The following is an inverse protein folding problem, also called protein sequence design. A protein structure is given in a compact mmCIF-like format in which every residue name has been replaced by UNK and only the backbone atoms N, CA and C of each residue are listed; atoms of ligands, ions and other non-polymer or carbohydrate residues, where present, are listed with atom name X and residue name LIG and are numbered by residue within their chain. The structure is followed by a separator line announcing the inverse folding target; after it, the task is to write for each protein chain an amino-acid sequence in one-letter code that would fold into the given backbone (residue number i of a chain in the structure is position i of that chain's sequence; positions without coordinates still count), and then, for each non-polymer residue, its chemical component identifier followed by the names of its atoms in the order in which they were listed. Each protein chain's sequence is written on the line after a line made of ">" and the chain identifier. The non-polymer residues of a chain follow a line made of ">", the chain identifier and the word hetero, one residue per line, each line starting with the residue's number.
data_IF_867865253095
#
_entry.id   IF_867865253095
#
_cell.length_a   1.000
_cell.length_b   1.000
_cell.length_c   1.000
_cell.angle_alpha   90.00
_cell.angle_beta   90.00
_cell.angle_gamma   90.00
#
_symmetry.space_group_name_H-M   'P 1'
#
loop_
_entity.id
_entity.type
_entity.pdbx_description
1 polymer ?
#
# COMPACT_ATOMS: atom_id res chain seq x y z
N UNK A 1 10.87 30.15 -1.71
CA UNK A 1 11.42 29.12 -2.54
C UNK A 1 10.22 29.22 -3.73
N UNK A 2 10.71 29.62 -4.59
CA UNK A 2 9.59 29.63 -6.09
C UNK A 2 8.76 28.52 -6.21
N UNK A 3 7.47 28.72 -6.10
CA UNK A 3 6.90 27.85 -6.08
C UNK A 3 6.74 26.69 -8.09
N UNK A 4 7.26 25.29 -7.46
CA UNK A 4 7.58 24.42 -8.65
C UNK A 4 5.94 24.53 -9.11
N UNK A 5 5.96 24.57 -10.66
CA UNK A 5 4.80 23.83 -11.41
C UNK A 5 4.74 23.28 -12.54
N UNK A 6 4.20 21.83 -12.33
CA UNK A 6 4.12 20.88 -13.02
C UNK A 6 3.10 20.86 -13.86
N UNK A 7 3.18 20.33 -15.01
CA UNK A 7 2.28 19.94 -15.84
C UNK A 7 1.78 18.01 -15.19
N UNK A 8 0.67 17.73 -15.73
CA UNK A 8 0.20 16.31 -15.30
C UNK A 8 1.29 15.17 -15.19
N UNK A 9 1.50 15.52 -16.71
CA UNK A 9 2.82 14.26 -16.99
C UNK A 9 3.96 14.70 -16.33
N UNK A 10 4.59 15.92 -15.77
CA UNK A 10 6.01 16.04 -14.83
C UNK A 10 5.12 15.32 -13.59
N UNK A 11 4.37 15.91 -13.13
CA UNK A 11 3.54 16.22 -11.79
C UNK A 11 3.63 14.27 -11.53
N UNK A 12 3.36 13.00 -12.67
CA UNK A 12 3.65 12.11 -12.44
C UNK A 12 4.24 11.46 -12.42
N UNK A 13 5.76 12.06 -13.43
CA UNK A 13 6.78 11.33 -13.14
C UNK A 13 7.48 11.83 -11.49
N UNK A 14 7.43 12.76 -11.15
CA UNK A 14 8.09 13.52 -9.85
C UNK A 14 6.88 13.11 -8.61
N UNK A 15 6.01 12.11 -8.82
CA UNK A 15 5.16 11.41 -7.91
C UNK A 15 5.89 10.26 -7.67
N UNK A 16 5.89 9.63 -9.03
CA UNK A 16 6.87 8.45 -9.01
C UNK A 16 7.93 8.30 -8.58
N UNK A 17 8.71 9.28 -8.61
CA UNK A 17 10.05 9.08 -8.37
C UNK A 17 10.25 9.48 -6.70
N UNK A 18 9.07 10.42 -6.19
CA UNK A 18 9.27 10.64 -4.80
C UNK A 18 8.79 9.49 -3.78
N UNK A 19 7.97 8.62 -4.63
CA UNK A 19 7.26 7.34 -4.18
C UNK A 19 8.84 6.49 -3.98
N UNK A 20 9.33 5.92 -5.21
CA UNK A 20 10.69 5.12 -4.91
C UNK A 20 11.41 5.73 -4.09
N UNK A 21 11.93 7.18 -3.93
CA UNK A 21 12.71 7.70 -2.56
C UNK A 21 12.03 7.15 -1.35
N UNK A 22 10.83 7.26 -1.08
CA UNK A 22 10.31 6.51 0.40
C UNK A 22 10.53 5.17 -0.05
N UNK A 23 10.11 4.11 -0.77
CA UNK A 23 10.35 2.98 -0.59
C UNK A 23 12.13 2.61 -0.69
N UNK A 24 12.98 3.81 -0.95
CA UNK A 24 14.51 3.30 -0.67
C UNK A 24 14.87 3.76 1.20
N UNK A 25 14.20 4.67 2.01
CA UNK A 25 13.90 5.24 3.07
C UNK A 25 13.47 4.03 4.02
N UNK A 26 12.40 3.41 3.45
CA UNK A 26 11.95 2.13 4.21
C UNK A 26 13.00 0.72 4.21
N UNK A 27 13.51 0.76 3.00
CA UNK A 27 14.54 -0.78 2.66
C UNK A 27 15.48 0.12 3.55
N UNK A 28 15.95 1.08 4.09
CA UNK A 28 17.61 1.60 4.94
C UNK A 28 16.81 1.35 5.85
N UNK A 29 15.86 1.82 6.40
CA UNK A 29 15.10 1.52 7.99
C UNK A 29 15.36 0.44 8.28
N UNK A 30 15.04 -0.88 7.41
CA UNK A 30 14.53 -2.45 7.90
C UNK A 30 16.22 -2.49 7.56
N UNK A 31 16.91 -2.06 7.09
CA UNK A 31 18.45 -2.75 6.93
C UNK A 31 19.51 -2.27 8.73
N UNK A 32 18.38 -1.11 8.95
CA UNK A 32 19.21 -0.68 10.52
C UNK A 32 19.52 -1.82 11.88
N UNK A 33 20.54 -2.01 12.24
CA UNK A 33 20.59 -3.12 13.16
C UNK A 33 19.35 -3.59 13.85
N UNK A 34 18.67 -2.20 14.54
CA UNK A 34 17.44 -2.55 15.22
C UNK A 34 16.52 -3.39 14.39
N UNK A 35 15.79 -3.13 13.16
CA UNK A 35 14.87 -3.88 12.57
C UNK A 35 15.62 -4.99 12.44
N UNK A 36 17.21 -5.89 11.59
CA UNK A 36 17.23 -6.73 11.67
C UNK A 36 17.38 -7.11 12.87
N UNK A 37 17.85 -7.19 14.10
CA UNK A 37 17.90 -7.70 15.13
C UNK A 37 16.57 -8.53 15.85
N UNK A 38 15.53 -7.48 15.36
CA UNK A 38 13.85 -7.87 15.68
C UNK A 38 13.43 -8.70 14.18
N UNK A 39 13.97 -9.13 13.48
CA UNK A 39 13.76 -9.95 12.38
C UNK A 39 14.72 -11.33 12.70
N UNK A 40 15.41 -11.42 12.95
CA UNK A 40 16.25 -12.55 13.81
C UNK A 40 15.33 -12.75 14.87
N UNK A 41 15.06 -12.30 16.00
CA UNK A 41 14.33 -12.65 17.14
C UNK A 41 13.17 -13.41 16.78
N UNK A 42 12.17 -12.82 15.37
CA UNK A 42 11.25 -13.32 14.83
C UNK A 42 11.79 -14.95 14.25
N UNK A 43 12.79 -15.26 13.75
CA UNK A 43 13.36 -16.23 12.77
C UNK A 43 13.33 -17.27 13.89
N UNK A 44 13.73 -17.26 15.28
CA UNK A 44 14.08 -18.06 16.27
C UNK A 44 13.37 -19.54 16.40
N UNK A 45 11.77 -19.28 15.36
CA UNK A 45 11.04 -20.24 15.47
C UNK A 45 11.21 -20.86 14.13
N UNK A 46 12.23 -20.65 13.43
CA UNK A 46 12.13 -20.93 11.82
C UNK A 46 13.40 -22.28 12.07
N UNK A 47 13.42 -23.37 11.38
CA UNK A 47 13.91 -24.42 11.13
C UNK A 47 15.39 -23.49 10.40
N UNK A 48 16.53 -23.88 10.99
CA UNK A 48 18.26 -23.45 10.57
C UNK A 48 18.22 -23.15 9.14
N UNK A 49 17.72 -23.82 8.02
CA UNK A 49 18.10 -23.87 6.39
C UNK A 49 16.87 -22.93 6.13
N UNK A 50 15.70 -22.44 6.80
CA UNK A 50 14.55 -21.63 6.12
C UNK A 50 15.22 -20.18 6.78
N UNK A 51 15.65 -20.36 8.24
CA UNK A 51 16.94 -18.79 8.31
C UNK A 51 17.35 -18.27 7.17
N UNK A 52 18.43 -19.15 7.07
CA UNK A 52 19.70 -19.25 5.81
C UNK A 52 18.77 -18.95 4.70
N UNK A 53 17.99 -19.01 4.18
CA UNK A 53 17.13 -18.62 2.83
C UNK A 53 16.74 -17.79 3.32
N UNK A 54 15.48 -17.42 4.55
CA UNK A 54 15.28 -15.77 4.73
C UNK A 54 15.93 -14.84 4.61
N UNK A 55 17.34 -15.24 5.68
CA UNK A 55 18.11 -14.23 5.42
C UNK A 55 18.86 -13.70 3.87
N UNK A 56 19.02 -14.81 3.09
CA UNK A 56 19.44 -14.78 1.61
C UNK A 56 18.46 -13.97 0.77
N UNK A 57 17.13 -14.40 1.13
CA UNK A 57 16.15 -13.54 0.76
C UNK A 57 15.79 -11.96 0.54
N UNK A 58 16.19 -11.57 2.11
CA UNK A 58 15.96 -10.24 2.89
C UNK A 58 17.05 -9.55 1.92
N UNK A 59 18.25 -10.06 2.39
CA UNK A 59 19.26 -9.56 1.37
C UNK A 59 19.46 -9.06 0.01
N UNK A 60 18.88 -10.26 -0.58
CA UNK A 60 18.57 -10.26 -2.21
C UNK A 60 17.76 -8.91 -2.40
N UNK A 61 16.51 -8.57 -1.43
CA UNK A 61 14.98 -7.99 -1.59
C UNK A 61 15.60 -6.44 -1.47
N UNK A 62 16.21 -6.40 -0.29
CA UNK A 62 16.90 -5.01 0.06
C UNK A 62 17.86 -4.44 -1.28
N UNK A 63 19.22 -5.47 -1.37
CA UNK A 63 20.01 -5.06 -2.54
C UNK A 63 19.02 -4.36 -3.76
N UNK A 64 17.99 -5.11 -4.29
CA UNK A 64 16.78 -4.49 -5.34
C UNK A 64 15.94 -3.30 -4.92
N UNK A 65 15.79 -3.73 -3.93
CA UNK A 65 14.86 -1.94 -3.44
C UNK A 65 15.73 -0.87 -3.95
N UNK A 66 17.15 -1.27 -3.04
CA UNK A 66 18.16 0.22 -2.86
C UNK A 66 18.98 0.57 -3.82
N UNK A 67 19.02 -0.38 -4.98
CA UNK A 67 19.69 -0.75 -6.31
C UNK A 67 19.78 1.51 -6.99
N UNK A 68 18.62 1.56 -7.45
CA UNK A 68 18.16 2.89 -7.58
C UNK A 68 18.31 4.00 -6.50
N UNK A 69 18.71 3.24 -5.12
CA UNK A 69 18.35 5.04 -4.42
C UNK A 69 19.56 5.68 -3.89
N UNK A 70 18.92 7.03 -3.95
CA UNK A 70 19.77 8.56 -4.06
C UNK A 70 20.56 8.07 -2.70
N UNK A 71 22.18 8.14 -2.30
CA UNK A 71 23.26 8.15 -1.23
C UNK A 71 22.86 8.44 -0.30
N UNK A 72 22.89 8.07 1.50
CA UNK A 72 22.39 7.86 2.87
C UNK A 72 22.82 9.32 3.06
N UNK A 73 21.55 10.27 3.05
CA UNK A 73 21.68 11.09 4.02
C UNK A 73 21.88 10.96 5.36
N UNK A 74 23.10 11.29 5.81
CA UNK A 74 23.49 11.27 7.33
C UNK A 74 23.40 13.14 7.64
N UNK A 75 23.53 13.96 7.23
CA UNK A 75 23.30 15.46 7.69
C UNK A 75 21.91 16.28 7.63
N UNK A 76 21.64 16.29 9.07
CA UNK A 76 19.91 16.59 9.33
C UNK A 76 19.59 18.08 8.83
N UNK A 77 20.55 19.22 8.18
CA UNK A 77 20.10 19.89 7.20
C UNK A 77 19.90 19.46 6.26
N UNK A 78 20.32 18.75 5.55
CA UNK A 78 20.32 17.90 4.42
C UNK A 78 18.69 16.97 4.04
N UNK A 79 18.59 16.64 5.28
CA UNK A 79 17.50 15.84 5.54
C UNK A 79 15.89 16.66 5.75
N UNK A 80 16.01 17.87 6.36
CA UNK A 80 15.15 19.19 6.41
C UNK A 80 14.87 19.48 4.91
N UNK A 81 16.17 19.78 4.25
CA UNK A 81 15.69 20.06 2.92
C UNK A 81 15.31 19.51 2.05
N UNK A 82 15.70 17.80 1.82
CA UNK A 82 15.02 16.90 1.36
C UNK A 82 13.26 16.92 1.37
N UNK A 83 12.92 16.73 2.65
CA UNK A 83 11.82 16.35 3.34
C UNK A 83 10.89 18.10 2.84
N UNK A 84 11.42 19.20 2.72
CA UNK A 84 10.90 20.98 1.96
C UNK A 84 10.53 20.56 0.92
N UNK A 85 11.78 19.69 -0.14
CA UNK A 85 11.74 19.60 -1.40
C UNK A 85 10.48 19.25 -1.70
N UNK A 86 10.37 17.90 -1.05
CA UNK A 86 9.38 16.81 -1.09
C UNK A 86 8.00 17.42 -0.56
N UNK A 87 7.92 17.39 -0.05
CA UNK A 87 6.75 18.66 -0.30
C UNK A 87 6.18 19.64 -0.66
N UNK A 88 6.76 19.95 -1.46
CA UNK A 88 6.58 21.69 -2.39
C UNK A 88 6.74 20.28 -3.53
N UNK A 89 6.95 19.04 -3.81
CA UNK A 89 6.63 18.46 -5.07
C UNK A 89 5.25 18.05 -4.98
N UNK A 90 5.01 17.45 -3.81
CA UNK A 90 4.07 16.61 -3.60
C UNK A 90 2.18 17.88 -3.33
N UNK A 91 2.36 18.97 -3.31
CA UNK A 91 2.11 20.44 -3.58
C UNK A 91 1.63 20.54 -4.66
N UNK A 92 2.80 21.21 -5.17
CA UNK A 92 2.92 21.22 -6.89
C UNK A 92 1.82 20.53 -7.65
N UNK A 93 2.40 18.80 -7.51
CA UNK A 93 1.85 17.51 -7.82
C UNK A 93 0.08 17.88 -7.58
N UNK A 94 -0.20 17.86 -6.86
CA UNK A 94 -1.63 18.06 -6.61
C UNK A 94 -2.48 18.97 -7.23
N UNK A 95 -1.98 20.45 -7.17
CA UNK A 95 -2.66 21.18 -8.26
C UNK A 95 -2.36 20.85 -9.53
N UNK A 96 -1.62 20.67 -10.10
CA UNK A 96 -1.55 19.84 -11.48
C UNK A 96 -2.53 18.56 -11.46
N UNK A 97 -3.21 17.74 -10.12
CA UNK A 97 -4.40 17.26 -10.26
C UNK A 97 -3.63 16.08 -10.77
N UNK A 98 -2.81 15.33 -9.86
CA UNK A 98 -2.32 14.31 -10.33
C UNK A 98 -2.56 13.08 -9.28
N UNK A 99 -3.05 11.85 -9.78
CA UNK A 99 -3.46 10.57 -8.94
C UNK A 99 -3.03 10.82 -8.18
N UNK A 100 -1.40 10.68 -8.16
CA UNK A 100 -0.64 9.86 -6.70
C UNK A 100 -0.92 10.76 -5.85
N UNK A 101 -0.44 12.10 -6.29
CA UNK A 101 -0.18 13.36 -5.45
C UNK A 101 -1.81 13.21 -4.14
N UNK A 102 -2.81 12.65 -4.90
CA UNK A 102 -3.89 12.80 -3.78
C UNK A 102 -4.55 11.53 -3.42
N UNK A 103 -3.44 10.39 -3.67
CA UNK A 103 -3.40 9.08 -3.08
C UNK A 103 -2.49 9.49 -1.53
N UNK A 104 -1.82 10.82 -1.45
CA UNK A 104 -1.11 10.79 -0.34
C UNK A 104 -2.19 11.31 0.76
N UNK A 105 -2.14 11.54 1.82
CA UNK A 105 -3.16 12.03 2.37
C UNK A 105 -2.28 13.42 3.12
N UNK A 106 -3.68 14.35 2.85
CA UNK A 106 -3.27 15.98 3.13
C UNK A 106 -2.77 16.27 4.65
N UNK A 107 -3.10 15.03 5.55
CA UNK A 107 -3.17 15.86 6.82
C UNK A 107 -3.28 14.64 8.09
N UNK A 108 -1.97 15.17 9.25
CA UNK A 108 -2.40 14.65 10.16
C UNK A 108 -3.96 15.30 11.31
N UNK A 109 -4.85 14.68 11.06
CA UNK A 109 -5.99 15.31 11.47
C UNK A 109 -6.97 14.45 11.94
N UNK A 110 -8.85 14.48 12.43
CA UNK A 110 -8.99 13.35 12.41
C UNK A 110 -9.88 13.08 11.40
N UNK A 111 -9.90 11.70 11.04
CA UNK A 111 -11.03 11.02 9.42
C UNK A 111 -12.33 12.11 9.78
N UNK A 112 -12.79 12.76 8.93
CA UNK A 112 -13.93 13.25 8.41
C UNK A 112 -14.59 12.28 7.53
N UNK A 113 -16.14 12.68 7.36
CA UNK A 113 -16.49 12.15 6.44
C UNK A 113 -16.24 13.37 4.68
N UNK A 114 -15.62 14.56 4.58
CA UNK A 114 -15.23 14.39 3.65
C UNK A 114 -14.02 14.28 3.12
N UNK A 115 -13.31 14.01 3.97
CA UNK A 115 -11.77 12.90 3.52
C UNK A 115 -11.99 11.66 3.17
N UNK A 116 -13.39 10.84 3.85
CA UNK A 116 -13.66 9.79 3.28
C UNK A 116 -14.78 9.77 1.96
N UNK A 117 -15.17 11.11 1.81
CA UNK A 117 -15.59 11.13 0.43
C UNK A 117 -14.58 11.55 -0.62
N UNK A 118 -13.40 12.42 -0.07
CA UNK A 118 -12.71 12.59 -1.75
C UNK A 118 -11.49 11.47 -1.76
N UNK A 119 -11.20 10.36 -0.06
CA UNK A 119 -10.73 9.14 -0.77
C UNK A 119 -11.38 8.39 -1.73
N UNK A 120 -12.54 8.44 -1.50
CA UNK A 120 -13.53 7.24 -2.26
C UNK A 120 -13.46 7.99 -3.44
N UNK A 121 -13.24 9.17 -4.06
CA UNK A 121 -13.56 9.96 -5.55
C UNK A 121 -12.11 8.99 -5.89
N UNK A 122 -11.08 9.29 -4.99
CA UNK A 122 -9.30 8.88 -5.84
C UNK A 122 -9.42 7.15 -5.71
N UNK A 123 -9.96 6.45 -5.22
CA UNK A 123 -10.21 5.48 -5.23
C UNK A 123 -10.88 4.98 -6.27
N UNK A 124 -12.26 5.56 -7.08
CA UNK A 124 -12.68 5.61 -8.19
C UNK A 124 -11.73 5.86 -9.27
N UNK A 125 -10.80 7.25 -8.98
CA UNK A 125 -9.85 7.56 -10.82
C UNK A 125 -8.68 6.44 -10.73
N UNK A 126 -8.23 6.08 -9.78
CA UNK A 126 -7.53 4.76 -9.84
C UNK A 126 -7.73 4.16 -10.32
N UNK A 127 -8.58 3.10 -10.04
CA UNK A 127 -9.09 2.02 -10.41
C UNK A 127 -9.42 2.14 -12.26
N UNK A 128 -9.83 3.23 -12.40
CA UNK A 128 -10.70 3.98 -14.16
C UNK A 128 -9.49 4.51 -14.56
N UNK A 129 -8.27 4.62 -14.07
CA UNK A 129 -6.64 4.91 -14.58
C UNK A 129 -6.26 3.33 -15.17
N UNK A 130 -6.32 2.66 -14.61
CA UNK A 130 -5.65 1.10 -15.13
C UNK A 130 -4.10 1.21 -14.63
N UNK A 131 -3.96 1.88 -13.82
CA UNK A 131 -2.51 1.91 -13.62
C UNK A 131 -2.49 0.83 -12.21
N UNK A 132 -1.61 -0.11 -12.48
CA UNK A 132 -1.52 -1.23 -11.71
C UNK A 132 -0.71 -0.76 -10.13
N UNK A 133 0.15 0.16 -10.45
CA UNK A 133 1.30 0.58 -9.25
C UNK A 133 0.50 1.35 -8.41
N UNK A 134 -0.71 2.14 -8.50
CA UNK A 134 -1.38 2.79 -8.21
C UNK A 134 -2.63 1.94 -7.72
N UNK A 135 -3.42 1.33 -8.46
CA UNK A 135 -4.34 0.41 -7.97
C UNK A 135 -3.50 -0.32 -6.42
N UNK A 136 -2.37 -0.61 -6.65
CA UNK A 136 -1.75 -1.15 -5.51
C UNK A 136 -1.32 -0.63 -3.93
N UNK A 137 -1.31 0.55 -4.01
CA UNK A 137 -1.45 1.17 -3.01
C UNK A 137 -2.78 2.08 -2.63
N UNK A 138 -3.95 1.70 -2.94
CA UNK A 138 -4.82 2.09 -2.40
C UNK A 138 -5.32 1.76 -1.33
N UNK A 139 -4.84 0.87 -0.28
CA UNK A 139 -4.76 0.33 1.11
C UNK A 139 -4.87 1.51 2.07
N UNK A 140 -3.76 2.12 1.66
CA UNK A 140 -3.69 3.60 2.17
C UNK A 140 -5.06 4.76 2.55
N UNK A 141 -6.20 4.65 1.28
CA UNK A 141 -7.14 5.47 1.01
C UNK A 141 -8.28 4.36 2.04
N UNK A 142 -7.72 2.58 1.58
CA UNK A 142 -9.01 1.97 1.96
C UNK A 142 -9.37 2.24 3.59
N UNK A 143 -7.90 2.39 4.34
CA UNK A 143 -8.04 2.57 5.85
C UNK A 143 -9.11 3.83 6.23
N UNK A 144 -9.31 4.80 5.40
CA UNK A 144 -9.50 5.94 5.76
C UNK A 144 -11.36 5.85 5.38
N UNK A 145 -11.82 4.82 4.89
CA UNK A 145 -13.25 4.29 4.43
C UNK A 145 -13.48 3.13 5.24
N UNK A 146 -13.12 2.99 6.09
CA UNK A 146 -12.83 1.58 6.62
C UNK A 146 -13.34 2.67 8.30
N UNK A 147 -12.39 3.67 8.54
CA UNK A 147 -12.68 4.17 10.20
C UNK A 147 -14.20 4.91 10.11
N UNK A 148 -14.47 5.21 8.67
CA UNK A 148 -15.81 6.10 8.46
C UNK A 148 -16.93 5.61 8.80
N UNK A 149 -16.75 4.07 8.85
CA UNK A 149 -18.19 3.55 8.46
C UNK A 149 -18.89 3.56 10.29
N UNK A 150 -18.45 3.74 11.09
CA UNK A 150 -18.64 3.83 12.26
C UNK A 150 -18.94 2.50 13.39
N UNK A 151 -19.14 1.60 12.47
CA UNK A 151 -20.07 -0.03 12.92
C UNK A 151 -18.68 -0.26 12.57
N UNK A 152 -18.12 -1.71 13.20
CA UNK A 152 -17.53 -3.06 13.23
C UNK A 152 -18.09 -3.74 12.29
N UNK A 153 -17.84 -3.74 11.20
CA UNK A 153 -18.10 -4.43 9.97
C UNK A 153 -16.92 -5.67 9.87
N UNK A 154 -17.23 -6.90 9.60
CA UNK A 154 -16.42 -7.94 9.19
C UNK A 154 -15.58 -7.46 7.79
N UNK A 155 -15.29 -6.73 7.15
CA UNK A 155 -14.47 -6.17 6.57
C UNK A 155 -13.44 -5.16 7.48
N UNK A 156 -13.35 -4.98 8.46
CA UNK A 156 -12.67 -4.10 9.14
C UNK A 156 -11.18 -5.10 9.23
N UNK A 157 -11.78 -6.72 9.14
CA UNK A 157 -10.77 -7.84 9.17
C UNK A 157 -9.97 -7.84 7.71
N UNK A 158 -10.31 -6.87 6.93
CA UNK A 158 -9.60 -7.39 5.56
C UNK A 158 -8.51 -6.28 5.20
N UNK A 159 -7.24 -6.57 5.31
CA UNK A 159 -5.86 -5.40 5.65
C UNK A 159 -5.90 -5.13 4.17
N UNK A 160 -6.51 -3.51 3.93
CA UNK A 160 -5.97 -3.52 2.54
C UNK A 160 -4.60 -2.86 2.17
N UNK A 161 -3.46 -2.90 3.21
CA UNK A 161 -2.78 -3.38 2.77
C UNK A 161 -2.03 -4.19 1.95
N UNK A 162 -2.50 -5.44 2.27
CA UNK A 162 -2.11 -6.78 1.63
C UNK A 162 -2.92 -6.91 0.28
N UNK A 163 -4.63 -6.67 0.44
CA UNK A 163 -5.68 -6.80 -0.20
C UNK A 163 -5.06 -6.15 -1.27
N UNK A 164 -4.95 -4.67 -1.65
CA UNK A 164 -4.93 -3.95 -3.04
C UNK A 164 -3.60 -3.88 -3.67
N UNK A 165 -2.67 -4.48 -2.96
CA UNK A 165 -1.72 -5.21 -4.31
C UNK A 165 -2.09 -6.31 -4.78
N UNK A 166 -2.60 -7.49 -3.76
CA UNK A 166 -2.99 -8.92 -4.74
C UNK A 166 -4.20 -8.36 -5.57
N UNK A 167 -5.05 -7.45 -6.04
CA UNK A 167 -5.58 -7.12 -6.95
C UNK A 167 -4.79 -6.62 -7.78
N UNK A 168 -3.75 -5.82 -7.65
CA UNK A 168 -3.24 -5.12 -9.04
C UNK A 168 -2.18 -6.62 -9.04
N UNK A 169 -1.86 -7.31 -8.63
CA UNK A 169 -1.23 -8.74 -9.25
C UNK A 169 -2.43 -9.50 -10.29
N UNK A 170 -3.33 -9.67 -9.73
CA UNK A 170 -4.78 -10.01 -10.79
C UNK A 170 -4.94 -9.03 -12.37
N UNK A 171 -4.76 -8.22 -11.71
CA UNK A 171 -4.88 -7.11 -13.08
C UNK A 171 -3.78 -6.94 -13.85
N UNK A 172 -2.26 -7.84 -13.31
CA UNK A 172 -1.14 -8.04 -14.70
C UNK A 172 -0.16 -6.98 -13.88
N UNK A 173 -0.07 -6.57 -12.84
CA UNK A 173 1.06 -6.21 -11.92
C UNK A 173 2.08 -7.83 -11.83
N UNK A 174 3.42 -7.36 -11.42
CA UNK A 174 4.36 -8.52 -11.32
C UNK A 174 4.44 -8.57 -9.56
N UNK A 175 3.98 -9.76 -9.40
CA UNK A 175 3.83 -10.00 -8.13
C UNK A 175 4.63 -11.38 -7.50
N UNK A 176 5.43 -12.12 -8.92
CA UNK A 176 6.48 -13.16 -8.35
C UNK A 176 7.31 -13.03 -7.66
N UNK A 177 8.87 -14.10 -7.69
CA UNK A 177 9.68 -13.92 -7.02
C UNK A 177 10.95 -12.55 -7.55
N UNK A 178 11.14 -12.43 -6.62
CA UNK A 178 11.52 -11.08 -6.55
C UNK A 178 11.28 -9.71 -7.56
N UNK A 179 9.58 -9.63 -7.82
CA UNK A 179 9.26 -8.59 -7.98
C UNK A 179 9.17 -7.71 -6.66
N UNK A 180 8.88 -6.56 -7.22
CA UNK A 180 8.91 -5.16 -6.83
C UNK A 180 7.83 -5.44 -5.17
N UNK A 181 6.80 -5.42 -6.04
CA UNK A 181 5.84 -5.84 -4.82
C UNK A 181 6.05 -6.52 -3.79
N UNK A 182 6.61 -8.05 -4.27
CA UNK A 182 7.01 -9.03 -2.61
C UNK A 182 7.95 -8.50 -2.77
N UNK A 183 8.92 -7.95 -2.72
CA UNK A 183 9.81 -7.06 -1.77
C UNK A 183 9.82 -6.16 -1.00
N UNK A 184 8.47 -5.27 -1.35
CA UNK A 184 8.01 -4.02 -0.56
C UNK A 184 7.25 -4.94 0.62
N UNK A 185 6.35 -6.17 0.57
CA UNK A 185 5.63 -6.66 1.47
C UNK A 185 6.47 -7.23 2.04
N UNK A 186 7.44 -7.74 1.87
CA UNK A 186 8.29 -8.67 2.82
C UNK A 186 9.10 -8.17 3.97
N UNK A 187 9.56 -6.82 3.56
CA UNK A 187 9.57 -5.48 4.53
C UNK A 187 8.98 -4.94 5.52
N UNK A 188 7.45 -5.15 4.99
CA UNK A 188 6.35 -4.61 6.06
C UNK A 188 6.41 -5.92 6.93
N UNK A 189 5.90 -6.86 6.16
CA UNK A 189 5.82 -8.08 7.07
C UNK A 189 6.59 -8.60 7.97
N UNK A 190 7.64 -8.41 7.94
CA UNK A 190 9.18 -8.72 9.02
C UNK A 190 9.77 -9.40 8.61
N UNK A 191 8.67 -11.20 8.11
CA UNK A 191 9.63 -12.07 7.15
C UNK A 191 8.98 -12.54 6.01
N UNK A 192 9.12 -13.40 5.28
CA UNK A 192 9.05 -13.86 3.79
C UNK A 192 9.21 -13.27 2.52
N UNK A 193 10.27 -12.58 2.53
CA UNK A 193 10.94 -12.24 1.57
C UNK A 193 11.30 -13.34 0.52
N UNK A 194 11.38 -15.22 0.78
CA UNK A 194 11.90 -15.68 0.22
C UNK A 194 10.48 -16.29 -1.01
N UNK A 195 9.43 -16.36 -0.92
CA UNK A 195 8.23 -16.75 -1.18
C UNK A 195 8.08 -16.87 -2.71
N UNK A 196 7.14 -17.68 -3.02
CA UNK A 196 7.26 -17.63 -4.47
C UNK A 196 6.23 -16.77 -5.17
N UNK A 197 5.84 -15.93 -4.67
CA UNK A 197 4.86 -15.25 -4.84
C UNK A 197 3.96 -13.80 -3.67
N UNK A 198 3.49 -12.48 -4.03
CA UNK A 198 2.77 -11.67 -3.01
C UNK A 198 1.58 -13.00 -2.11
N UNK A 199 1.15 -13.57 -2.82
CA UNK A 199 -0.40 -14.11 -2.63
C UNK A 199 0.22 -15.43 -1.81
N UNK A 200 1.06 -15.83 -1.93
CA UNK A 200 2.16 -17.30 -0.92
C UNK A 200 2.22 -16.33 0.27
N UNK A 201 2.89 -15.44 0.15
CA UNK A 201 3.51 -14.73 1.50
C UNK A 201 2.13 -14.45 2.13
N UNK A 202 1.01 -14.15 1.61
CA UNK A 202 0.00 -13.32 2.12
C UNK A 202 -0.82 -14.58 2.55
N UNK A 203 -0.92 -15.27 1.86
CA UNK A 203 -1.97 -16.63 2.50
C UNK A 203 -1.33 -17.17 4.11
N UNK A 204 0.06 -17.29 3.99
CA UNK A 204 0.92 -18.31 4.96
C UNK A 204 0.80 -17.14 6.39
N UNK A 205 1.31 -15.77 6.34
CA UNK A 205 0.63 -14.90 7.55
C UNK A 205 -0.38 -14.31 7.49
N UNK A 206 -1.18 -14.92 6.87
CA UNK A 206 -2.80 -14.52 7.63
C UNK A 206 -3.64 -15.91 7.98
N UNK A 207 -4.03 -16.04 9.30
CA UNK A 207 -5.01 -16.52 9.48
C UNK A 207 -5.60 -17.27 8.86
N UNK A 208 -6.16 -18.18 8.84
CA UNK A 208 -6.84 -19.10 7.55
C UNK A 208 -7.81 -18.21 6.80
N UNK A 209 -8.55 -18.12 8.35
CA UNK A 209 -10.03 -17.01 8.11
C UNK A 209 -10.13 -15.79 7.75
N UNK A 210 -8.88 -14.81 8.01
CA UNK A 210 -8.59 -13.80 7.57
C UNK A 210 -8.22 -13.73 6.22
N UNK A 211 -7.64 -15.10 5.71
CA UNK A 211 -7.21 -14.69 3.90
C UNK A 211 -8.53 -15.15 3.22
N UNK A 212 -9.13 -16.08 3.65
CA UNK A 212 -10.27 -16.43 3.20
C UNK A 212 -11.20 -14.85 2.77
N UNK A 213 -11.63 -14.56 4.01
CA UNK A 213 -12.18 -13.13 3.82
C UNK A 213 -11.66 -12.25 2.61
N UNK A 214 -9.91 -12.16 2.64
CA UNK A 214 -9.79 -11.26 1.81
C UNK A 214 -9.40 -11.76 0.19
N UNK A 215 -9.56 -12.87 0.07
CA UNK A 215 -9.77 -13.49 -1.00
C UNK A 215 -11.02 -13.50 -1.54
N UNK A 216 -12.02 -13.91 -0.98
CA UNK A 216 -13.09 -13.37 -1.64
C UNK A 216 -13.20 -12.14 -1.97
N UNK A 217 -12.99 -10.99 -1.16
CA UNK A 217 -12.84 -9.83 -1.92
C UNK A 217 -12.19 -9.36 -2.79
N UNK A 218 -10.81 -9.62 -2.38
CA UNK A 218 -9.99 -9.50 -3.88
C UNK A 218 -10.63 -10.06 -5.22
N UNK A 219 -11.14 -11.56 -5.20
CA UNK A 219 -12.03 -12.10 -6.58
C UNK A 219 -13.14 -10.75 -6.46
N UNK A 220 -14.06 -10.62 -5.89
CA UNK A 220 -15.10 -9.89 -5.93
C UNK A 220 -14.61 -8.42 -6.51
N UNK A 221 -13.64 -7.75 -6.09
CA UNK A 221 -12.77 -6.46 -6.80
C UNK A 221 -12.74 -6.86 -8.02
N UNK A 222 -11.81 -7.66 -8.38
CA UNK A 222 -11.67 -7.99 -9.68
C UNK A 222 -12.37 -8.49 -10.71
N UNK A 223 -12.91 -8.99 -10.17
CA UNK A 223 -14.54 -9.54 -11.03
C UNK A 223 -15.04 -8.27 -11.58
N UNK A 224 -15.51 -7.66 -10.35
CA UNK A 224 -16.14 -5.73 -10.74
C UNK A 224 -15.12 -4.86 -11.93
N UNK A 225 -13.98 -4.93 -11.43
CA UNK A 225 -12.97 -4.13 -12.52
C UNK A 225 -12.97 -4.86 -13.86
N UNK A 226 -12.69 -5.89 -14.14
CA UNK A 226 -12.88 -6.73 -15.48
C UNK A 226 -14.10 -6.41 -16.37
N UNK A 227 -14.92 -6.21 -15.98
CA UNK A 227 -16.78 -6.38 -15.97
C UNK A 227 -16.71 -4.63 -16.18
N UNK A 228 -16.05 -3.89 -15.91
CA UNK A 228 -16.54 -2.37 -16.03
C UNK A 228 -17.53 -1.79 -14.57
N UNK A 229 -18.14 -3.17 -13.86
CA UNK A 229 -19.04 -3.04 -13.00
C UNK A 229 -18.25 -2.28 -11.66
N UNK A 230 -17.84 -1.22 -11.82
CA UNK A 230 -16.86 -0.66 -10.61
C UNK A 230 -18.04 0.33 -9.86
N UNK A 231 -19.03 1.21 -10.23
CA UNK A 231 -20.19 1.91 -9.91
C UNK A 231 -20.40 0.88 -8.76
N UNK A 232 -20.41 1.84 -7.05
CA UNK A 232 -20.90 1.53 -6.03
C UNK A 232 -19.65 0.39 -5.29
N UNK A 233 -18.47 0.26 -5.53
CA UNK A 233 -17.50 -0.48 -5.29
C UNK A 233 -17.15 0.11 -3.59
N UNK A 234 -17.11 1.33 -3.66
CA UNK A 234 -16.20 2.33 -2.21
C UNK A 234 -17.63 2.61 -1.36
N UNK A 235 -18.54 2.54 -1.80
CA UNK A 235 -19.93 2.91 -1.14
C UNK A 235 -19.63 2.05 0.24
N UNK A 236 -20.43 2.80 1.47
CA UNK A 236 -20.30 2.24 2.83
C UNK A 236 -21.26 1.14 2.96
N UNK A 237 -21.56 0.29 3.23
CA UNK A 237 -22.67 -0.55 3.67
C UNK A 237 -23.36 -0.12 3.93
N UNK A 238 -24.91 -0.26 3.46
CA UNK A 238 -25.75 -0.04 3.80
C UNK A 238 -26.18 -0.43 5.33
N UNK A 239 -26.48 0.41 6.11
CA UNK A 239 -26.53 -0.15 7.65
C UNK A 239 -27.58 -1.03 7.70
N UNK A 240 -27.30 -2.32 8.59
CA UNK A 240 -28.16 -3.52 8.42
C UNK A 240 -29.66 -3.04 9.15
N UNK A 241 -30.54 -3.40 8.27
CA UNK A 241 -31.93 -3.27 8.15
C UNK A 241 -32.70 -3.48 9.99
N UNK A 242 -33.16 -2.61 10.49
CA UNK A 242 -33.73 -3.59 12.16
C UNK A 242 -34.53 -4.85 11.14
N UNK A 243 -34.16 -5.49 12.33
CA UNK A 243 -35.37 -6.74 11.73
C UNK A 243 -37.09 -6.50 11.60
N UNK A 244 -37.62 -6.38 10.41
CA UNK A 244 -38.73 -6.37 10.06
C UNK A 244 -39.59 -6.89 11.50
N UNK A 245 -40.07 -5.95 12.22
CA UNK A 245 -41.19 -6.44 13.14
C UNK A 245 -41.80 -6.80 12.36
N UNK A 246 -42.31 -8.40 12.53
CA UNK A 246 -43.59 -8.51 11.45
C UNK A 246 -44.88 -8.84 12.27
N UNK A 247 -45.02 -7.44 12.35
CA UNK A 247 -46.19 -7.06 12.58
C UNK A 247 -47.53 -7.31 11.17
N UNK A 248 -48.39 -8.23 11.15
CA UNK A 248 -49.22 -8.05 9.76
C UNK A 248 -50.03 -6.97 9.99
#
# INVERSE_FOLDING_TARGET
>A
MPLLKFNAAQARVAMRQRWREQDCQMARLYSTPTFVQRREQEWRWLPPDLVEQERRAVAAALTRLTADCPGEITDKAQLIRRSQESQAVLAAARTAGDLYARMEPARRGRDTAELAAEARATMYDVVLSGDMEAIARLGRLDFLLQNDAGTQSIDMFVDGSSLWPMVACDLGMDCGPASRALDQACQQIGNGCGYPSLEALVRDRSPPWQYRLTDQRRREIVARIRSGRIAGMFEPAPPPQPPSDGRP
#
